data_IF_935895270278
#
_entry.id   IF_935895270278
#
_cell.length_a   1.000
_cell.length_b   1.000
_cell.length_c   1.000
_cell.angle_alpha   90.00
_cell.angle_beta   90.00
_cell.angle_gamma   90.00
#
_symmetry.space_group_name_H-M   'P 1'
#
loop_
_entity.id
_entity.type
_entity.pdbx_description
1 polymer ?
#
# COMPACT_ATOMS: atom_id res chain seq x y z
N UNK A 1 3.49 -21.48 24.94
CA UNK A 1 3.56 -20.16 24.96
C UNK A 1 2.69 -18.99 23.98
N UNK A 2 1.62 -19.21 24.07
CA UNK A 2 0.56 -18.52 23.07
C UNK A 2 0.93 -16.65 23.60
N UNK A 3 1.77 -16.27 22.48
CA UNK A 3 1.80 -14.87 22.88
C UNK A 3 0.40 -14.04 22.16
N UNK A 4 -0.46 -13.75 23.42
CA UNK A 4 -1.30 -12.88 23.16
C UNK A 4 -1.03 -11.20 22.31
N UNK A 5 -1.83 -11.42 21.36
CA UNK A 5 -1.41 -10.01 20.32
C UNK A 5 -2.49 -9.17 21.08
N UNK A 6 -1.64 -8.34 22.38
CA UNK A 6 -2.67 -7.04 22.68
C UNK A 6 -3.18 -6.22 21.20
N UNK A 7 -4.79 -6.48 21.08
CA UNK A 7 -4.85 -5.01 20.02
C UNK A 7 -4.78 -3.56 20.40
N UNK A 8 -3.86 -3.43 20.68
CA UNK A 8 -3.68 -1.90 20.57
C UNK A 8 -5.15 -1.48 20.44
N UNK A 9 -6.05 -1.08 21.41
CA UNK A 9 -7.03 -0.24 21.26
C UNK A 9 -6.55 1.60 20.20
N UNK A 10 -7.07 1.57 19.38
CA UNK A 10 -5.95 2.67 18.81
C UNK A 10 -7.22 4.63 19.77
N UNK A 11 -7.06 4.75 20.34
CA UNK A 11 -7.27 5.95 21.18
C UNK A 11 -7.10 7.49 20.48
N UNK A 12 -7.71 7.73 19.89
CA UNK A 12 -7.65 9.10 19.16
C UNK A 12 -7.64 9.89 20.39
N UNK A 13 -6.11 10.89 20.44
CA UNK A 13 -5.66 11.92 21.01
C UNK A 13 -6.41 12.93 19.75
N UNK A 14 -7.42 14.10 20.32
CA UNK A 14 -7.73 14.97 19.30
C UNK A 14 -7.13 15.84 18.42
N UNK A 15 -5.65 15.44 18.63
CA UNK A 15 -4.85 15.92 17.72
C UNK A 15 -4.83 14.58 16.58
N UNK A 16 -4.55 13.86 16.51
CA UNK A 16 -3.65 12.80 15.46
C UNK A 16 -4.24 11.85 14.73
N UNK A 17 -3.93 12.42 13.46
CA UNK A 17 -4.47 11.22 12.30
C UNK A 17 -4.02 10.16 12.05
N UNK A 18 -4.83 9.56 11.09
CA UNK A 18 -4.14 7.91 10.21
C UNK A 18 -4.10 8.19 8.32
N UNK A 19 -3.10 8.26 8.32
CA UNK A 19 -2.94 7.76 6.77
C UNK A 19 -2.98 6.30 6.63
N UNK A 20 -3.66 5.51 5.85
CA UNK A 20 -4.10 4.23 5.93
C UNK A 20 -3.39 3.91 4.53
N UNK A 21 -2.29 3.90 4.60
CA UNK A 21 -1.35 3.04 3.40
C UNK A 21 -1.98 1.66 2.40
N UNK A 22 -2.40 1.25 1.18
CA UNK A 22 -3.02 0.19 1.45
C UNK A 22 -2.14 0.65 -0.72
N UNK A 23 -1.92 -1.07 -0.32
CA UNK A 23 -1.05 -1.54 -1.58
C UNK A 23 -2.60 -1.63 -3.06
N UNK A 24 -2.67 -1.60 -4.05
CA UNK A 24 -3.37 -2.07 -5.01
C UNK A 24 -3.56 -3.49 -4.60
N UNK A 25 -5.20 -3.80 -5.13
CA UNK A 25 -4.76 -5.70 -5.35
C UNK A 25 -4.35 -6.27 -6.15
N UNK A 26 -4.16 -7.08 -6.21
CA UNK A 26 -3.04 -7.98 -7.60
C UNK A 26 -4.18 -7.66 -9.15
N UNK A 27 -2.92 -7.21 -9.83
CA UNK A 27 -3.24 -6.94 -11.12
C UNK A 27 -2.81 -8.63 -12.02
N UNK A 28 -3.06 -8.18 -13.48
CA UNK A 28 -2.89 -9.26 -14.55
C UNK A 28 -0.85 -8.98 -14.48
N UNK A 29 -0.48 -7.92 -14.26
CA UNK A 29 1.20 -8.04 -14.52
C UNK A 29 1.61 -8.09 -12.64
N UNK A 30 0.53 -8.50 -12.10
CA UNK A 30 1.15 -9.15 -9.93
C UNK A 30 1.19 -10.79 -10.62
N UNK A 31 0.02 -10.88 -11.26
CA UNK A 31 -0.03 -12.65 -11.40
C UNK A 31 1.21 -12.99 -12.58
N UNK A 32 1.47 -12.47 -13.63
CA UNK A 32 2.67 -12.73 -14.42
C UNK A 32 3.53 -12.44 -14.32
N UNK A 33 4.02 -12.07 -12.63
CA UNK A 33 5.01 -11.88 -12.01
C UNK A 33 6.36 -10.80 -12.80
N UNK A 34 5.59 -10.23 -13.60
CA UNK A 34 6.57 -8.57 -14.59
C UNK A 34 6.04 -7.79 -14.43
N UNK A 35 7.00 -7.14 -14.44
CA UNK A 35 6.86 -5.03 -14.32
C UNK A 35 6.04 -4.96 -15.22
N UNK A 36 4.93 -4.23 -15.20
CA UNK A 36 3.73 -3.55 -15.99
C UNK A 36 3.82 -1.86 -15.75
N UNK A 37 4.32 -1.04 -16.48
CA UNK A 37 4.10 0.42 -16.88
C UNK A 37 3.14 0.42 -17.05
N UNK A 38 1.94 -0.55 -17.82
CA UNK A 38 0.70 0.16 -18.48
C UNK A 38 -0.31 0.83 -16.93
N UNK A 39 -0.78 1.96 -17.00
CA UNK A 39 -1.55 2.63 -15.94
C UNK A 39 -2.91 1.87 -16.04
N UNK A 40 -3.66 1.74 -17.53
CA UNK A 40 -4.77 0.54 -17.67
C UNK A 40 -5.20 -0.29 -17.23
N UNK A 41 -3.82 -1.23 -16.45
CA UNK A 41 -4.35 -2.50 -16.20
C UNK A 41 -5.16 -2.18 -14.70
N UNK A 42 -6.22 -3.10 -14.88
CA UNK A 42 -7.03 -3.89 -13.93
C UNK A 42 -6.60 -4.53 -13.33
N UNK A 43 -7.50 -4.84 -12.14
CA UNK A 43 -7.27 -5.91 -11.09
C UNK A 43 -8.01 -7.28 -11.74
N UNK A 44 -7.52 -8.40 -11.14
CA UNK A 44 -7.81 -9.86 -11.20
C UNK A 44 -9.09 -9.67 -10.23
N UNK A 45 -10.11 -11.03 -10.49
CA UNK A 45 -10.78 -11.51 -9.71
C UNK A 45 -10.04 -11.78 -8.58
N UNK A 46 -8.83 -12.11 -8.04
CA UNK A 46 -8.25 -12.33 -6.96
C UNK A 46 -8.00 -10.98 -6.74
N UNK A 47 -7.66 -10.03 -7.15
CA UNK A 47 -7.40 -9.08 -6.50
C UNK A 47 -8.54 -8.09 -6.72
N UNK A 48 -9.55 -8.45 -7.03
CA UNK A 48 -10.77 -7.96 -6.49
C UNK A 48 -11.82 -8.23 -5.14
N UNK A 49 -11.87 -9.71 -4.97
CA UNK A 49 -11.76 -9.74 -3.58
C UNK A 49 -10.89 -9.52 -2.82
N UNK A 50 -9.65 -9.22 -2.83
CA UNK A 50 -8.47 -8.58 -1.62
C UNK A 50 -8.94 -7.52 -1.41
N UNK A 51 -9.51 -6.72 -2.53
CA UNK A 51 -9.71 -5.53 -2.09
C UNK A 51 -11.11 -4.95 -1.35
N UNK A 52 -12.05 -6.17 -1.70
CA UNK A 52 -13.37 -6.37 -0.91
C UNK A 52 -12.60 -6.42 1.09
N UNK A 53 -11.95 -7.29 0.95
CA UNK A 53 -12.14 -7.95 2.22
C UNK A 53 -11.14 -6.74 3.17
N UNK A 54 -10.01 -6.00 2.41
CA UNK A 54 -9.59 -4.87 2.65
C UNK A 54 -10.34 -3.87 3.25
N UNK A 55 -11.15 -4.01 2.70
CA UNK A 55 -12.28 -2.26 2.77
C UNK A 55 -12.98 -2.81 4.03
N UNK A 56 -13.73 -3.96 3.87
CA UNK A 56 -14.17 -4.87 5.55
C UNK A 56 -13.36 -4.43 6.65
N UNK A 57 -11.52 -4.84 6.15
CA UNK A 57 -11.17 -4.49 7.69
C UNK A 57 -10.57 -3.32 8.14
N UNK A 58 -10.39 -2.31 7.02
CA UNK A 58 -10.70 -0.60 7.06
C UNK A 58 -11.88 -0.29 8.22
N UNK A 59 -12.66 -0.70 7.49
CA UNK A 59 -14.41 -0.27 8.03
C UNK A 59 -14.35 -0.71 9.65
N UNK A 60 -14.07 -1.62 10.17
CA UNK A 60 -13.70 -2.63 11.53
C UNK A 60 -13.15 -1.07 12.28
N UNK A 61 -11.93 -1.12 11.45
CA UNK A 61 -11.17 -0.34 12.38
C UNK A 61 -11.08 1.03 12.23
N UNK A 62 -11.81 1.72 10.79
CA UNK A 62 -11.23 3.04 11.05
C UNK A 62 -13.13 3.57 10.52
N UNK A 63 -12.75 5.16 10.75
CA UNK A 63 -13.66 5.71 10.06
C UNK A 63 -12.78 6.86 9.01
N UNK A 64 -12.33 6.62 7.71
CA UNK A 64 -11.81 6.94 6.75
C UNK A 64 -12.87 8.46 6.56
N UNK A 65 -12.31 9.70 6.40
CA UNK A 65 -13.35 10.88 6.09
C UNK A 65 -13.03 11.38 4.54
N UNK A 66 -11.86 10.34 4.09
CA UNK A 66 -11.01 10.55 2.93
C UNK A 66 -10.72 9.61 2.32
N UNK A 67 -10.64 9.69 0.90
CA UNK A 67 -9.63 8.19 -0.14
C UNK A 67 -8.90 9.23 -1.09
N UNK A 68 -8.04 8.53 -1.02
CA UNK A 68 -7.10 9.40 -1.83
C UNK A 68 -6.08 8.21 -3.03
N UNK A 69 -6.36 8.41 -4.59
CA UNK A 69 -5.42 7.02 -4.83
C UNK A 69 -4.71 7.53 -5.92
N UNK A 70 -4.06 6.58 -6.08
CA UNK A 70 -2.85 7.01 -7.08
C UNK A 70 -3.53 6.93 -8.75
N UNK A 71 -2.90 7.30 -9.49
CA UNK A 71 -3.93 7.44 -10.84
C UNK A 71 -4.21 6.56 -11.94
N UNK A 72 -3.20 5.57 -11.62
CA UNK A 72 -3.25 3.87 -12.38
C UNK A 72 -4.66 3.66 -11.70
N UNK A 73 -5.10 2.60 -12.84
CA UNK A 73 -6.47 2.10 -12.87
C UNK A 73 -6.62 1.00 -11.65
N UNK A 74 -5.77 0.59 -11.84
CA UNK A 74 -5.67 -1.39 -10.41
C UNK A 74 -5.76 -0.31 -9.29
N UNK A 75 -5.09 0.53 -9.17
CA UNK A 75 -5.12 1.42 -7.62
C UNK A 75 -6.40 2.76 -7.43
N UNK A 76 -7.49 3.14 -8.57
CA UNK A 76 -8.56 3.66 -8.30
C UNK A 76 -9.41 2.56 -8.13
N UNK A 77 -9.25 1.38 -8.72
CA UNK A 77 -10.68 0.26 -8.28
C UNK A 77 -10.46 0.12 -7.52
N UNK A 78 -9.26 -0.14 -6.71
CA UNK A 78 -8.93 -0.82 -5.32
C UNK A 78 -9.25 0.29 -4.65
N UNK A 79 -9.51 1.62 -4.59
CA UNK A 79 -9.87 2.64 -3.97
C UNK A 79 -11.63 2.71 -4.20
N UNK A 80 -11.98 2.55 -5.33
CA UNK A 80 -13.52 2.59 -5.33
C UNK A 80 -14.09 1.68 -4.59
N UNK A 81 -13.49 -0.05 -4.66
CA UNK A 81 -13.94 -1.39 -3.45
C UNK A 81 -13.69 -0.80 -2.29
N UNK A 82 -12.39 -0.43 -1.87
CA UNK A 82 -12.89 0.40 -0.54
C UNK A 82 -13.22 1.34 -0.46
N UNK A 83 -14.09 2.45 -0.73
CA UNK A 83 -14.53 3.47 -0.89
C UNK A 83 -15.87 2.45 -0.32
N UNK A 84 -17.07 1.72 -1.32
CA UNK A 84 -18.21 1.22 -1.06
C UNK A 84 -18.18 -0.04 -0.05
N UNK A 85 -16.92 -0.37 0.47
CA UNK A 85 -17.01 -1.16 1.99
C UNK A 85 -17.28 -0.94 3.25
N UNK A 86 -16.23 0.92 3.12
CA UNK A 86 -16.70 1.66 3.96
C UNK A 86 -17.47 2.36 4.13
N UNK A 87 -18.46 2.57 3.13
CA UNK A 87 -20.09 3.55 3.19
C UNK A 87 -19.18 4.81 3.02
N UNK A 88 -17.64 5.31 2.52
CA UNK A 88 -17.43 6.28 1.86
C UNK A 88 -18.49 6.77 0.12
N UNK A 89 -19.16 8.33 0.76
CA UNK A 89 -19.92 8.82 -0.55
C UNK A 89 -19.06 9.81 -1.09
N UNK A 90 -17.82 10.23 -0.64
CA UNK A 90 -17.40 11.16 -1.24
C UNK A 90 -16.37 10.81 -2.54
N UNK A 91 -15.89 11.78 -3.58
CA UNK A 91 -14.74 11.77 -4.24
C UNK A 91 -13.73 11.48 -4.00
N UNK A 92 -13.46 10.25 -4.77
CA UNK A 92 -11.67 9.79 -4.52
C UNK A 92 -10.73 10.71 -4.98
N UNK A 93 -9.99 11.48 -4.43
CA UNK A 93 -8.82 12.25 -4.62
C UNK A 93 -8.21 11.41 -5.41
N UNK A 94 -7.70 11.99 -6.89
CA UNK A 94 -6.13 10.97 -7.38
C UNK A 94 -5.20 12.27 -7.55
N UNK A 95 -4.15 11.39 -7.23
CA UNK A 95 -2.74 12.01 -6.77
C UNK A 95 -1.95 11.44 -7.70
N UNK A 96 -1.32 12.06 -8.86
CA UNK A 96 -0.40 11.63 -9.46
C UNK A 96 0.49 11.21 -9.17
N UNK A 97 1.49 11.90 -8.10
CA UNK A 97 2.91 11.64 -7.43
C UNK A 97 2.82 10.43 -6.59
N UNK A 98 1.66 9.54 -6.49
CA UNK A 98 1.45 8.27 -5.81
C UNK A 98 1.45 7.04 -7.39
N UNK A 99 1.78 7.44 -8.24
CA UNK A 99 2.03 6.48 -9.21
C UNK A 99 3.24 5.67 -9.31
N UNK A 100 3.33 4.13 -9.55
CA UNK A 100 4.26 3.21 -9.50
C UNK A 100 5.05 3.46 -9.98
N UNK A 101 6.25 3.11 -9.81
CA UNK A 101 7.81 3.68 -10.07
C UNK A 101 8.50 3.27 -11.42
N UNK A 102 8.78 3.70 -11.94
CA UNK A 102 8.66 4.16 -13.46
C UNK A 102 10.41 3.13 -13.36
N UNK A 103 10.11 1.88 -14.11
CA UNK A 103 10.70 0.47 -14.27
C UNK A 103 11.49 0.89 -15.53
N UNK A 104 11.41 1.73 -16.40
CA UNK A 104 12.31 2.12 -17.58
C UNK A 104 12.38 1.04 -18.35
N UNK A 105 13.68 0.56 -18.44
CA UNK A 105 14.19 -0.22 -19.44
C UNK A 105 13.78 -1.97 -19.17
N UNK A 106 13.39 -2.16 -17.71
CA UNK A 106 12.63 -3.53 -17.37
C UNK A 106 11.33 -3.48 -17.15
N UNK A 107 10.67 -2.60 -18.48
CA UNK A 107 9.57 -2.78 -18.72
C UNK A 107 8.82 -4.36 -19.24
N UNK A 108 7.83 -4.77 -18.98
CA UNK A 108 7.29 -6.35 -19.70
C UNK A 108 8.72 -7.51 -18.66
N UNK A 109 9.58 -6.69 -18.12
CA UNK A 109 10.66 -8.16 -18.13
C UNK A 109 10.29 -9.28 -16.72
N UNK A 110 10.43 -10.00 -16.43
CA UNK A 110 10.30 -10.97 -14.85
C UNK A 110 10.90 -9.62 -13.79
N UNK A 111 9.96 -9.93 -12.60
CA UNK A 111 11.00 -9.14 -11.37
C UNK A 111 12.33 -9.66 -10.91
N UNK A 112 12.22 -10.76 -11.61
CA UNK A 112 14.42 -11.18 -11.30
C UNK A 112 14.78 -10.35 -12.06
N UNK A 113 14.58 -10.13 -13.32
CA UNK A 113 15.66 -9.18 -14.04
C UNK A 113 16.16 -7.96 -13.48
N UNK A 114 15.48 -7.11 -12.62
CA UNK A 114 15.94 -6.30 -11.67
C UNK A 114 17.17 -6.65 -10.50
N UNK A 115 16.83 -8.20 -9.96
CA UNK A 115 18.25 -8.81 -9.43
C UNK A 115 19.29 -9.17 -10.14
N UNK A 116 19.23 -9.16 -11.22
CA UNK A 116 19.91 -9.93 -12.44
C UNK A 116 20.68 -8.67 -12.84
N UNK A 117 20.26 -7.31 -12.59
CA UNK A 117 20.83 -6.78 -13.38
C UNK A 117 22.15 -6.16 -12.81
N UNK A 118 23.18 -6.09 -13.88
CA UNK A 118 24.59 -5.68 -13.49
C UNK A 118 24.94 -4.59 -12.43
N UNK A 119 24.46 -3.56 -12.60
CA UNK A 119 24.62 -2.12 -11.71
C UNK A 119 23.47 -2.48 -10.59
N UNK A 120 22.94 -3.68 -10.28
CA UNK A 120 21.83 -3.63 -8.79
C UNK A 120 22.45 -4.02 -8.04
N UNK A 121 22.38 -2.75 -6.93
CA UNK A 121 23.21 -3.93 -5.53
C UNK A 121 21.81 -3.66 -4.46
N UNK A 122 22.11 -4.71 -3.72
CA UNK A 122 21.13 -5.24 -2.78
C UNK A 122 21.14 -4.44 -1.58
N UNK A 123 22.47 -3.80 -1.28
CA UNK A 123 22.89 -3.28 -0.22
C UNK A 123 22.97 -1.57 -0.32
N UNK A 124 22.37 -0.84 -1.52
CA UNK A 124 21.92 0.26 -1.76
C UNK A 124 20.80 0.32 -3.15
N UNK A 125 19.68 -0.94 -2.76
CA UNK A 125 18.42 -0.75 -3.76
C UNK A 125 18.19 0.15 -3.93
N UNK A 126 17.57 1.23 -3.20
CA UNK A 126 17.08 2.52 -3.18
C UNK A 126 17.40 3.54 -3.76
N UNK A 127 19.11 3.44 -4.45
CA UNK A 127 19.42 4.42 -5.35
C UNK A 127 19.64 3.81 -6.84
N UNK A 128 19.12 2.63 -6.89
CA UNK A 128 19.92 2.04 -7.69
C UNK A 128 18.07 2.66 -8.82
N UNK A 129 19.01 2.90 -10.39
CA UNK A 129 17.66 3.60 -11.12
C UNK A 129 18.23 3.42 -12.58
N UNK A 130 16.66 2.24 -13.12
CA UNK A 130 17.05 1.69 -14.10
C UNK A 130 17.14 2.46 -15.52
N UNK A 131 17.60 2.32 -16.63
CA UNK A 131 18.00 3.25 -17.58
C UNK A 131 16.22 4.01 -18.27
N UNK A 132 15.80 5.15 -18.32
CA UNK A 132 14.92 5.42 -18.26
C UNK A 132 13.93 5.84 -17.30
N UNK A 133 13.99 5.08 -16.24
CA UNK A 133 13.47 4.94 -15.02
C UNK A 133 13.41 5.68 -13.62
N UNK A 134 12.96 5.41 -12.46
CA UNK A 134 13.05 5.91 -11.42
C UNK A 134 13.88 5.19 -10.64
N UNK A 135 14.67 5.81 -9.37
CA UNK A 135 14.80 4.94 -8.24
C UNK A 135 14.18 5.53 -7.11
N UNK A 136 14.33 4.73 -5.94
CA UNK A 136 13.66 4.20 -5.02
C UNK A 136 13.41 6.00 -4.09
N UNK A 137 14.96 6.26 -4.23
CA UNK A 137 14.92 8.36 -3.62
C UNK A 137 13.95 8.90 -4.44
N UNK A 138 13.97 8.81 -6.22
CA UNK A 138 13.17 9.63 -6.63
C UNK A 138 11.76 9.50 -6.21
N UNK A 139 10.91 8.39 -6.00
CA UNK A 139 9.83 7.75 -5.72
C UNK A 139 9.96 8.23 -4.37
N UNK A 140 10.48 8.76 -3.60
CA UNK A 140 10.58 8.98 -1.80
C UNK A 140 10.10 10.52 -2.24
N UNK A 141 10.85 11.14 -2.84
CA UNK A 141 11.00 12.69 -3.14
C UNK A 141 9.48 13.44 -3.39
N UNK A 142 8.98 12.59 -4.79
CA UNK A 142 7.79 13.23 -5.34
C UNK A 142 6.48 12.88 -4.37
N UNK A 143 6.54 10.98 -3.40
CA UNK A 143 5.65 10.63 -3.06
C UNK A 143 5.34 11.35 -1.67
N UNK A 144 6.66 11.76 -0.55
CA UNK A 144 6.37 11.89 0.40
C UNK A 144 5.68 13.34 0.71
N UNK A 145 5.83 14.64 -0.37
CA UNK A 145 5.25 15.42 0.00
C UNK A 145 3.19 15.34 0.30
N UNK A 146 3.02 14.27 -0.38
CA UNK A 146 1.62 13.90 -0.61
C UNK A 146 1.25 13.57 0.40
N UNK A 147 1.72 12.87 1.44
CA UNK A 147 1.50 12.71 2.90
C UNK A 147 1.78 13.60 3.81
N UNK A 148 2.65 14.73 3.18
CA UNK A 148 2.52 15.65 4.31
C UNK A 148 1.38 16.77 3.77
N UNK A 149 1.10 16.76 2.78
CA UNK A 149 0.15 18.15 2.70
C UNK A 149 -1.26 17.02 3.02
N UNK A 150 -1.17 15.87 2.69
CA UNK A 150 -2.52 15.36 3.26
C UNK A 150 -2.80 15.63 5.30
N UNK A 151 -1.62 15.64 5.82
CA UNK A 151 -1.84 15.42 6.90
C UNK A 151 -1.89 16.82 7.21
N UNK A 152 -1.13 17.67 6.93
CA UNK A 152 -0.88 19.10 7.36
C UNK A 152 -2.45 19.74 6.70
N UNK A 153 -3.58 19.72 6.13
CA UNK A 153 -4.32 19.83 5.40
C UNK A 153 -5.38 19.31 6.16
N UNK A 154 -5.51 17.73 6.81
CA UNK A 154 -6.79 17.40 7.21
C UNK A 154 -6.37 16.75 8.45
N UNK A 155 -5.66 17.39 9.73
CA UNK A 155 -5.52 17.31 10.81
C UNK A 155 -6.17 16.41 11.56
N UNK A 156 -5.67 15.30 12.01
CA UNK A 156 -7.04 14.76 13.11
C UNK A 156 -7.63 13.44 12.27
N UNK A 157 -7.72 13.48 10.37
CA UNK A 157 -8.70 12.45 10.15
C UNK A 157 -7.94 11.54 10.04
N UNK A 158 -8.55 10.32 9.75
CA UNK A 158 -8.46 9.22 9.19
C UNK A 158 -8.85 9.16 7.52
N UNK A 159 -7.46 8.93 6.48
CA UNK A 159 -7.33 9.29 5.13
C UNK A 159 -6.63 7.52 4.49
N UNK A 160 -7.42 7.11 3.91
CA UNK A 160 -7.49 5.94 2.74
C UNK A 160 -6.68 6.45 1.78
N UNK A 161 -4.74 5.78 1.67
CA UNK A 161 -4.40 6.30 0.49
C UNK A 161 -3.78 5.31 -0.50
N UNK A 162 -4.68 5.35 -1.48
CA UNK A 162 -4.06 3.71 -2.40
C UNK A 162 -3.22 3.84 -3.36
N UNK A 163 -2.01 2.94 -3.37
CA UNK A 163 -0.70 3.25 -3.90
C UNK A 163 -0.05 1.76 -4.46
N UNK A 164 1.30 2.12 -4.81
CA UNK A 164 1.88 0.82 -5.21
C UNK A 164 3.19 0.03 -4.16
N UNK A 165 3.58 -0.77 -4.77
CA UNK A 165 4.83 -1.73 -3.77
C UNK A 165 5.94 -0.61 -3.61
N UNK A 166 6.42 0.34 -4.96
CA UNK A 166 7.44 0.58 -4.55
C UNK A 166 7.36 2.03 -3.92
N UNK A 167 5.84 2.76 -4.51
CA UNK A 167 5.56 4.19 -3.63
C UNK A 167 5.45 3.60 -1.77
N UNK A 168 5.03 2.55 -1.57
CA UNK A 168 5.01 2.20 -0.44
C UNK A 168 6.34 1.86 0.45
N UNK A 169 6.67 1.39 -0.18
CA UNK A 169 8.49 1.11 0.14
C UNK A 169 9.27 2.51 0.75
N UNK A 170 9.02 3.19 -0.13
CA UNK A 170 9.69 5.08 -0.53
C UNK A 170 8.99 5.94 0.79
N UNK A 171 7.55 5.63 1.07
CA UNK A 171 6.41 5.93 1.84
C UNK A 171 7.02 5.67 3.23
N UNK A 172 7.20 4.26 3.77
CA UNK A 172 7.89 3.83 5.20
C UNK A 172 9.59 4.32 4.99
N UNK A 173 10.08 4.10 4.69
CA UNK A 173 11.43 4.85 4.11
C UNK A 173 11.53 6.52 4.43
N UNK A 174 10.86 7.12 3.80
CA UNK A 174 10.17 8.63 4.66
C UNK A 174 10.12 8.41 6.15
N UNK A 175 8.86 7.81 6.41
CA UNK A 175 8.65 7.78 8.10
C UNK A 175 9.45 7.15 8.75
N UNK A 176 10.14 6.23 8.66
CA UNK A 176 11.23 5.45 9.22
C UNK A 176 12.86 6.24 9.80
N UNK A 177 12.81 7.20 8.31
CA UNK A 177 13.77 8.01 8.83
C UNK A 177 14.78 7.32 7.64
N UNK A 178 14.63 6.05 7.00
CA UNK A 178 15.65 5.58 6.42
C UNK A 178 15.62 4.35 5.67
N UNK A 179 16.10 3.00 5.12
CA UNK A 179 15.56 1.68 4.38
C UNK A 179 15.53 0.87 5.12
N UNK A 180 15.63 1.13 6.64
CA UNK A 180 15.36 -0.15 7.49
C UNK A 180 14.49 -1.22 7.51
N UNK A 181 13.57 -1.26 5.96
CA UNK A 181 12.53 -2.23 5.66
C UNK A 181 12.50 -2.87 4.99
N UNK A 182 13.35 -3.13 3.78
CA UNK A 182 13.60 -3.82 2.54
C UNK A 182 12.42 -4.54 1.67
N UNK A 183 11.07 -4.59 2.34
CA UNK A 183 10.45 -5.19 2.00
C UNK A 183 8.97 -4.76 1.61
N UNK A 184 8.73 -5.00 0.05
CA UNK A 184 7.63 -4.79 -0.67
C UNK A 184 6.41 -5.43 -0.18
N UNK A 185 5.02 -4.56 0.35
CA UNK A 185 4.17 -4.72 0.61
C UNK A 185 3.29 -5.94 0.06
N UNK A 186 2.75 -6.69 0.25
CA UNK A 186 1.66 -7.16 -0.92
C UNK A 186 0.37 -6.65 -1.17
N UNK A 187 0.03 -7.40 -2.33
CA UNK A 187 -1.50 -6.42 -2.61
C UNK A 187 -2.24 -6.54 -1.45
N UNK A 188 -3.19 -5.34 -1.76
CA UNK A 188 -4.05 -5.10 -0.28
C UNK A 188 -3.39 -4.95 1.08
N UNK A 189 -2.46 -4.93 1.30
CA UNK A 189 -1.43 -5.27 2.45
C UNK A 189 -1.69 -3.58 3.20
N UNK A 190 -2.09 -3.23 4.41
CA UNK A 190 -2.23 -2.02 5.04
C UNK A 190 -1.15 -1.77 6.18
N UNK A 191 -1.03 -0.66 5.39
CA UNK A 191 0.30 0.09 6.68
C UNK A 191 -0.51 1.48 7.41
N UNK A 192 -0.10 1.26 8.76
CA UNK A 192 -0.88 2.89 9.00
C UNK A 192 0.25 3.80 9.40
N UNK A 193 -0.05 5.05 9.16
CA UNK A 193 0.68 5.60 9.42
C UNK A 193 0.09 6.78 10.22
N UNK A 194 0.62 7.19 11.81
CA UNK A 194 -0.08 7.54 12.65
C UNK A 194 0.93 9.04 12.79
N UNK A 195 0.28 10.39 13.28
CA UNK A 195 0.65 11.83 12.78
C UNK A 195 0.19 12.78 13.71
N UNK A 196 0.97 13.60 14.48
CA UNK A 196 0.31 14.26 15.29
C UNK A 196 1.11 15.80 15.00
N UNK A 197 0.32 17.17 15.45
CA UNK A 197 1.55 18.04 15.35
C UNK A 197 2.45 17.87 16.49
N UNK A 198 3.32 18.32 15.64
CA UNK A 198 4.89 17.97 16.56
C UNK A 198 5.34 16.93 16.93
N UNK A 199 4.86 15.60 16.41
CA UNK A 199 5.44 14.53 17.36
C UNK A 199 5.81 13.58 15.88
N UNK A 200 7.02 12.84 16.38
CA UNK A 200 7.18 11.81 14.63
C UNK A 200 6.43 11.03 14.09
N UNK A 201 6.03 11.25 13.19
CA UNK A 201 5.15 10.21 12.58
C UNK A 201 5.61 8.11 12.97
N UNK A 202 4.78 7.75 13.44
CA UNK A 202 4.78 6.20 13.15
C UNK A 202 4.05 5.66 12.50
N UNK A 203 4.89 4.71 12.20
CA UNK A 203 4.75 3.09 11.08
C UNK A 203 3.89 2.12 12.14
N UNK A 204 3.03 1.31 11.67
CA UNK A 204 2.56 0.11 12.51
C UNK A 204 2.00 -0.57 11.11
N UNK A 205 1.72 -2.05 11.44
CA UNK A 205 1.32 -2.90 10.02
C UNK A 205 -0.47 -3.36 10.98
N UNK A 206 -1.38 -3.06 10.10
CA UNK A 206 -2.47 -3.58 10.14
C UNK A 206 -2.66 -5.09 10.06
N UNK A 207 -2.39 -5.80 10.87
CA UNK A 207 -2.19 -7.67 10.63
C UNK A 207 -3.92 -7.98 9.84
N UNK A 208 -3.91 -8.71 8.81
CA UNK A 208 -4.74 -8.93 8.05
C UNK A 208 -4.40 -10.66 8.94
N UNK A 209 -5.75 -11.15 9.78
CA UNK A 209 -6.14 -11.80 9.91
C UNK A 209 -6.75 -12.73 8.97
N UNK A 210 -5.92 -13.55 8.05
CA UNK A 210 -6.45 -14.37 7.28
C UNK A 210 -6.93 -15.75 8.14
N UNK A 211 -8.23 -15.71 8.34
CA UNK A 211 -9.12 -17.04 8.93
C UNK A 211 -8.64 -18.06 7.52
N UNK A 212 -8.12 -18.59 7.59
CA UNK A 212 -8.53 -19.70 6.28
C UNK A 212 -9.33 -20.39 6.77
N UNK A 213 -10.31 -20.04 5.85
CA UNK A 213 -11.53 -21.25 5.99
C UNK A 213 -11.06 -22.86 4.73
N UNK A 214 -10.31 -23.69 5.30
CA UNK A 214 -10.18 -24.97 5.52
C UNK A 214 -11.53 -25.66 5.68
N UNK A 215 -12.07 -25.42 5.33
CA UNK A 215 -13.22 -26.56 5.28
C UNK A 215 -12.74 -28.12 5.91
N UNK A 216 -13.20 -28.61 7.33
CA UNK A 216 -13.02 -29.84 7.38
C UNK A 216 -13.99 -30.62 6.70
N UNK A 217 -13.59 -31.19 5.73
CA UNK A 217 -14.08 -32.07 5.22
C UNK A 217 -14.01 -33.54 6.05
N UNK A 218 -14.92 -33.75 6.95
CA UNK A 218 -14.48 -34.74 7.45
C UNK A 218 -15.28 -35.81 6.66
N UNK A 219 -14.71 -36.69 5.71
CA UNK A 219 -15.64 -38.11 5.59
C UNK A 219 -15.40 -39.09 6.50
N UNK A 220 -16.48 -39.49 7.24
CA UNK A 220 -17.22 -40.41 7.57
C UNK A 220 -17.51 -41.33 6.19
N UNK A 221 -17.23 -42.47 5.94
CA UNK A 221 -17.78 -43.47 5.41
C UNK A 221 -16.35 -44.71 6.28
N UNK A 222 -17.16 -45.77 7.10
CA UNK A 222 -18.03 -46.58 6.44
C UNK A 222 -17.34 -48.11 6.19
#
# INVERSE_FOLDING_TARGET
MKREVELEVWTRNAASGRLILVRHGESEGNQARRFSPNPDIGLTPVGIEQACETGRLIARHFRPSRIVASSYRRARLTAEIIAREVGHAGEILIEHDLRERAIGELAGQPYSAMREHPEYSVERFWEWRPAGGESLVDVRERAAPVLVRLAESFPGEDIVVVSHGGVMLALCAFVEGGWVRPRVARNCEVLVVTYAPGEPWKLSELAAHVESCAGDGAAETG
#
